data_IF_876517060796
#
_entry.id   IF_876517060796
#
_cell.length_a   1.000
_cell.length_b   1.000
_cell.length_c   1.000
_cell.angle_alpha   90.00
_cell.angle_beta   90.00
_cell.angle_gamma   90.00
#
_symmetry.space_group_name_H-M   'P 1'
#
loop_
_entity.id
_entity.type
_entity.pdbx_description
1 polymer ?
#
# COMPACT_ATOMS: atom_id res chain seq x y z
N UNK A 1 33.47 -6.97 23.72
CA UNK A 1 32.64 -7.38 23.76
C UNK A 1 31.72 -6.07 24.02
N UNK A 2 30.08 -5.79 23.04
CA UNK A 2 29.51 -4.97 23.21
C UNK A 2 28.48 -4.83 24.38
N UNK A 3 28.73 -3.23 24.61
CA UNK A 3 28.08 -2.65 25.98
C UNK A 3 26.42 -3.22 25.43
N UNK A 4 25.47 -3.92 26.46
CA UNK A 4 24.28 -3.96 26.54
C UNK A 4 23.09 -2.58 26.59
N UNK A 5 23.12 -2.42 25.04
CA UNK A 5 22.23 -1.18 24.89
C UNK A 5 21.07 -0.60 25.94
N UNK A 6 21.33 0.67 26.75
CA UNK A 6 19.95 1.18 27.40
C UNK A 6 19.01 0.59 27.37
N UNK A 7 18.46 -0.16 27.99
CA UNK A 7 16.90 -0.95 27.68
C UNK A 7 15.88 0.33 27.44
N UNK A 8 16.36 1.43 27.23
CA UNK A 8 15.61 2.63 26.98
C UNK A 8 15.19 3.01 25.31
N UNK A 9 14.29 3.58 25.23
CA UNK A 9 13.92 3.62 24.09
C UNK A 9 14.72 4.75 23.25
N UNK A 10 15.10 4.11 22.12
CA UNK A 10 15.49 5.28 20.96
C UNK A 10 15.23 6.14 20.25
N UNK A 11 16.19 7.43 20.07
CA UNK A 11 15.57 8.68 19.58
C UNK A 11 14.90 8.40 18.40
N UNK A 12 14.82 7.64 17.34
CA UNK A 12 13.78 7.17 16.14
C UNK A 12 12.29 6.47 16.65
N UNK A 13 12.48 5.97 17.61
CA UNK A 13 11.50 5.36 18.66
C UNK A 13 10.63 6.15 19.02
N UNK A 14 11.07 7.03 19.37
CA UNK A 14 10.63 8.73 20.40
C UNK A 14 9.56 9.25 18.92
N UNK A 15 10.96 9.67 18.49
CA UNK A 15 10.14 10.54 16.81
C UNK A 15 8.79 9.36 16.62
N UNK A 16 9.29 8.90 16.31
CA UNK A 16 7.86 7.76 15.05
C UNK A 16 6.87 7.87 16.55
N UNK A 17 7.00 7.69 18.03
CA UNK A 17 5.62 7.50 18.87
C UNK A 17 4.84 9.13 18.65
N UNK A 18 5.81 9.85 18.73
CA UNK A 18 5.27 11.54 18.76
C UNK A 18 4.76 11.66 17.41
N UNK A 19 5.06 11.52 16.04
CA UNK A 19 4.30 11.31 14.76
C UNK A 19 2.70 10.88 15.17
N UNK A 20 2.76 9.74 15.58
CA UNK A 20 1.39 8.79 15.98
C UNK A 20 0.33 9.36 17.28
N UNK A 21 0.78 10.79 17.80
CA UNK A 21 0.02 10.85 18.79
C UNK A 21 0.26 10.40 20.00
N UNK A 22 1.21 9.31 20.13
CA UNK A 22 1.34 8.43 21.15
C UNK A 22 2.09 8.92 22.50
N UNK A 23 1.48 9.16 23.56
CA UNK A 23 2.08 9.61 24.61
C UNK A 23 2.68 8.57 25.39
N UNK A 24 3.90 9.05 26.27
CA UNK A 24 4.73 8.00 26.87
C UNK A 24 5.89 8.76 27.71
N UNK A 25 6.82 8.58 28.88
CA UNK A 25 7.71 9.39 29.27
C UNK A 25 8.69 9.03 29.26
N UNK A 26 9.74 9.79 29.30
CA UNK A 26 11.06 10.12 29.07
C UNK A 26 11.84 8.52 29.10
N UNK A 27 11.79 8.09 30.09
CA UNK A 27 12.46 6.99 30.60
C UNK A 27 11.91 5.55 30.01
N UNK A 28 10.71 5.59 29.54
CA UNK A 28 10.14 4.12 28.68
C UNK A 28 11.15 3.25 28.00
N UNK A 29 10.91 1.85 28.46
CA UNK A 29 11.71 1.06 27.67
C UNK A 29 11.15 0.58 26.06
N UNK A 30 12.96 0.87 25.40
CA UNK A 30 12.31 0.38 24.13
C UNK A 30 11.63 -0.53 23.52
N UNK A 31 11.16 -1.88 24.47
CA UNK A 31 10.13 -2.90 24.34
C UNK A 31 9.05 -2.09 24.45
N UNK A 32 9.01 -1.67 25.45
CA UNK A 32 7.29 -0.66 26.34
C UNK A 32 6.65 0.66 24.73
N UNK A 33 7.88 0.76 24.22
CA UNK A 33 7.28 1.82 23.35
C UNK A 33 6.75 1.47 22.05
N UNK A 34 7.93 0.39 21.91
CA UNK A 34 7.16 -0.30 20.44
C UNK A 34 6.04 -1.45 20.45
N UNK A 35 5.56 -1.59 21.76
CA UNK A 35 4.08 -2.33 22.28
C UNK A 35 3.27 -0.99 21.99
N UNK A 36 3.49 0.05 22.48
CA UNK A 36 2.99 1.75 22.31
C UNK A 36 2.42 1.80 20.23
N UNK A 37 3.36 2.16 20.13
CA UNK A 37 3.81 2.51 18.74
C UNK A 37 2.74 0.97 17.68
N UNK A 38 2.92 -0.14 17.96
CA UNK A 38 2.00 -1.08 17.13
C UNK A 38 0.77 -1.26 17.55
N UNK A 39 -0.16 -0.80 18.51
CA UNK A 39 -1.26 -0.64 19.23
C UNK A 39 -1.82 0.62 18.69
N UNK A 40 -0.86 1.67 18.03
CA UNK A 40 -1.71 3.07 17.86
C UNK A 40 -1.54 2.63 16.15
N UNK A 41 -0.61 2.09 15.84
CA UNK A 41 -0.83 1.63 14.34
C UNK A 41 -2.26 1.00 13.82
N UNK A 42 -2.18 -0.59 14.57
CA UNK A 42 -3.36 -0.58 14.58
C UNK A 42 -4.91 -0.08 14.67
N UNK A 43 -4.98 0.97 15.69
CA UNK A 43 -5.87 1.68 15.64
C UNK A 43 -6.04 2.47 14.92
N UNK A 44 -5.27 3.16 14.30
CA UNK A 44 -5.59 4.57 12.93
C UNK A 44 -5.64 3.86 11.75
N UNK A 45 -4.83 2.71 11.50
CA UNK A 45 -5.09 2.37 9.72
C UNK A 45 -4.27 0.64 9.89
N UNK A 46 -5.20 -0.13 10.61
CA UNK A 46 -4.92 -1.34 10.81
C UNK A 46 -4.44 -2.06 9.51
N UNK A 47 -3.24 -2.68 8.82
CA UNK A 47 -2.94 -3.23 7.85
C UNK A 47 -4.11 -4.87 7.76
N UNK A 48 -4.35 -5.19 6.76
CA UNK A 48 -5.15 -6.25 6.79
C UNK A 48 -4.39 -7.34 6.82
N UNK A 49 -4.73 -8.65 7.01
CA UNK A 49 -3.49 -9.85 6.71
C UNK A 49 -2.89 -10.01 5.22
N UNK A 50 -3.44 -9.78 4.51
CA UNK A 50 -2.63 -10.57 2.93
C UNK A 50 -2.02 -9.27 3.08
N UNK A 51 -2.25 -8.37 3.35
CA UNK A 51 -0.64 -7.12 2.86
C UNK A 51 0.48 -7.09 3.87
N UNK A 52 0.66 -7.27 5.15
CA UNK A 52 1.19 -8.08 5.86
C UNK A 52 1.86 -9.31 5.60
N UNK A 53 1.76 -10.48 5.26
CA UNK A 53 1.93 -11.43 4.10
C UNK A 53 2.50 -11.34 2.81
N UNK A 54 2.18 -10.33 1.84
CA UNK A 54 2.62 -9.60 0.69
C UNK A 54 4.00 -8.95 1.60
N UNK A 55 3.78 -7.64 2.61
CA UNK A 55 5.49 -7.25 3.09
C UNK A 55 6.06 -9.03 3.61
N UNK A 56 5.55 -9.51 3.95
CA UNK A 56 6.77 -10.67 5.01
C UNK A 56 7.29 -11.29 3.61
N UNK A 57 6.83 -11.66 2.97
CA UNK A 57 7.58 -12.09 1.54
C UNK A 57 8.43 -11.30 0.68
N UNK A 58 8.44 -10.19 0.69
CA UNK A 58 9.30 -9.08 0.12
C UNK A 58 10.31 -8.90 1.34
N UNK A 59 10.57 -9.04 2.33
CA UNK A 59 11.13 -9.15 3.23
C UNK A 59 11.07 -7.70 4.08
N UNK A 60 10.11 -7.02 3.49
CA UNK A 60 9.89 -5.38 3.69
C UNK A 60 8.96 -5.66 5.07
N UNK A 61 8.67 -4.06 5.58
CA UNK A 61 7.97 -4.18 6.67
C UNK A 61 8.24 -4.48 7.78
N UNK A 62 7.46 -4.41 8.95
CA UNK A 62 7.58 -4.49 10.64
C UNK A 62 6.49 -4.72 11.33
N UNK A 63 6.36 -5.29 12.39
CA UNK A 63 5.34 -5.63 13.41
C UNK A 63 4.14 -3.92 13.83
N UNK A 64 4.58 -2.57 12.95
CA UNK A 64 4.28 -1.80 13.69
C UNK A 64 3.82 -0.88 12.40
N UNK A 65 4.11 -1.52 11.16
CA UNK A 65 3.96 -0.49 9.96
C UNK A 65 1.89 -0.51 10.00
N UNK A 66 1.92 0.50 8.82
CA UNK A 66 -0.03 0.61 9.05
C UNK A 66 -0.27 0.05 7.79
N UNK A 67 -1.58 0.59 7.43
CA UNK A 67 -1.53 -0.35 5.98
C UNK A 67 -1.40 0.50 4.78
N UNK A 68 -0.97 1.62 5.21
CA UNK A 68 -0.19 2.79 4.32
C UNK A 68 1.18 2.09 4.05
N UNK A 69 1.73 2.47 4.96
CA UNK A 69 3.11 2.17 4.85
C UNK A 69 3.56 0.81 4.25
N UNK A 70 3.10 -0.10 4.60
CA UNK A 70 3.12 -1.37 4.04
C UNK A 70 2.84 -1.36 2.26
N UNK A 71 1.79 -0.82 2.32
CA UNK A 71 1.81 -0.09 0.55
C UNK A 71 2.74 0.20 -0.09
N UNK A 72 2.89 1.52 0.64
CA UNK A 72 4.36 1.72 -0.10
C UNK A 72 5.44 1.26 0.07
N UNK A 73 6.02 0.71 1.06
CA UNK A 73 7.11 -0.43 1.11
C UNK A 73 7.08 -1.23 -0.10
N UNK A 74 6.07 -2.05 -0.31
CA UNK A 74 5.31 -2.86 -1.18
C UNK A 74 5.99 -2.17 -2.77
N UNK A 75 5.21 -1.06 -2.83
CA UNK A 75 6.08 -0.50 -4.21
C UNK A 75 7.02 0.31 -4.24
N UNK A 76 7.70 0.31 -3.72
CA UNK A 76 8.87 0.58 -3.24
C UNK A 76 9.53 -0.21 -3.90
N UNK A 77 9.48 -1.53 -3.32
CA UNK A 77 10.47 -2.36 -3.46
C UNK A 77 10.45 -3.09 -4.44
N UNK A 78 9.00 -3.11 -5.39
CA UNK A 78 8.61 -3.52 -6.63
C UNK A 78 9.17 -2.53 -7.41
N UNK A 79 9.59 -1.30 -7.40
CA UNK A 79 9.94 -0.44 -8.54
C UNK A 79 11.18 -0.52 -8.37
N UNK A 80 11.92 -0.84 -6.86
CA UNK A 80 13.90 -0.91 -6.51
C UNK A 80 14.04 -2.04 -7.23
N UNK A 81 13.61 -3.01 -7.14
CA UNK A 81 14.19 -4.39 -7.66
C UNK A 81 13.57 -5.08 -9.00
N UNK A 82 13.42 -3.80 -9.89
CA UNK A 82 12.60 -4.22 -11.27
C UNK A 82 11.52 -5.07 -11.98
N UNK A 83 11.08 -5.47 -10.57
CA UNK A 83 9.93 -6.30 -11.08
C UNK A 83 8.71 -5.70 -11.30
N UNK A 84 8.41 -4.96 -12.69
CA UNK A 84 7.58 -4.35 -13.37
C UNK A 84 6.25 -4.95 -13.90
N UNK A 85 6.32 -6.26 -13.95
CA UNK A 85 5.01 -7.47 -14.20
C UNK A 85 4.29 -7.03 -12.61
N UNK A 86 4.69 -7.45 -11.66
CA UNK A 86 4.30 -7.18 -10.26
C UNK A 86 3.91 -6.08 -9.71
N UNK A 87 4.98 -4.97 -10.28
CA UNK A 87 4.57 -3.59 -9.99
C UNK A 87 3.22 -3.30 -10.57
N UNK A 88 3.39 -3.77 -12.06
CA UNK A 88 1.80 -3.61 -12.74
C UNK A 88 0.25 -4.51 -12.06
N UNK A 89 0.28 -5.50 -11.55
CA UNK A 89 -0.26 -6.34 -10.81
C UNK A 89 -0.66 -5.28 -9.64
N UNK A 90 0.67 -5.15 -8.57
CA UNK A 90 0.18 -3.84 -7.91
C UNK A 90 -0.41 -2.62 -8.14
N UNK A 91 -0.41 -2.46 -9.37
CA UNK A 91 -0.87 -1.09 -10.03
C UNK A 91 -2.44 -1.07 -10.61
N UNK A 92 -2.66 -2.61 -10.84
CA UNK A 92 -4.30 -2.74 -11.30
C UNK A 92 -5.00 -3.56 -10.50
N UNK A 93 -4.07 -3.73 -9.03
CA UNK A 93 -5.39 -4.02 -8.04
C UNK A 93 -5.81 -2.58 -7.62
N UNK A 94 -5.06 -1.43 -7.30
CA UNK A 94 -4.96 -0.51 -6.54
C UNK A 94 -6.43 0.41 -7.58
N UNK A 95 -6.17 0.12 -8.96
CA UNK A 95 -7.09 0.14 -9.92
C UNK A 95 -8.23 0.51 -9.59
N UNK A 96 -8.21 -1.71 -9.64
CA UNK A 96 -9.47 -2.17 -9.01
C UNK A 96 -10.28 -1.73 -8.47
N UNK A 97 -9.60 -1.67 -6.97
CA UNK A 97 -10.25 -1.13 -5.53
C UNK A 97 -10.65 -0.02 -5.92
N UNK A 98 -10.36 1.21 -6.54
CA UNK A 98 -10.92 2.51 -6.94
C UNK A 98 -12.13 2.46 -7.42
N UNK A 99 -12.18 1.37 -8.87
CA UNK A 99 -13.62 1.55 -9.23
C UNK A 99 -14.70 0.93 -8.72
N UNK A 100 -14.32 -0.35 -7.59
CA UNK A 100 -15.27 -1.03 -7.44
C UNK A 100 -15.75 -0.89 -6.04
N UNK A 101 -15.03 0.41 -5.66
CA UNK A 101 -15.32 1.19 -4.18
C UNK A 101 -15.57 0.47 -3.16
N UNK A 102 -14.91 -0.71 -2.87
CA UNK A 102 -14.54 -1.72 -2.05
C UNK A 102 -13.75 -1.33 -1.09
N UNK A 103 -13.85 -2.06 0.58
CA UNK A 103 -12.74 -1.51 1.71
C UNK A 103 -11.87 -3.00 1.56
N UNK A 104 -10.58 -2.96 1.93
CA UNK A 104 -9.82 -3.34 1.65
C UNK A 104 -9.39 -4.64 1.98
N UNK A 105 -10.00 -5.28 1.98
CA UNK A 105 -10.60 -6.70 2.70
C UNK A 105 -9.73 -7.97 1.93
N UNK A 106 -9.11 -7.93 0.71
CA UNK A 106 -8.03 -8.73 0.05
C UNK A 106 -8.03 -8.42 -1.05
N UNK A 107 -7.29 -9.25 -2.08
CA UNK A 107 -6.99 -9.07 -3.28
C UNK A 107 -7.96 -9.87 -4.25
N UNK A 108 -8.95 -10.73 -3.72
CA UNK A 108 -10.04 -11.77 -4.44
C UNK A 108 -10.91 -10.52 -4.15
N UNK A 109 -11.34 -9.65 -3.03
CA UNK A 109 -12.37 -9.34 -2.89
C UNK A 109 -12.69 -8.35 -4.07
N UNK A 110 -11.66 -7.97 -4.59
CA UNK A 110 -12.22 -6.51 -5.79
C UNK A 110 -12.66 -7.34 -6.85
N UNK A 111 -13.01 -8.88 -7.09
CA UNK A 111 -13.96 -9.28 -8.04
C UNK A 111 -13.04 -9.89 -9.48
N UNK A 112 -11.88 -9.94 -9.28
CA UNK A 112 -10.86 -9.58 -10.41
C UNK A 112 -9.94 -10.97 -10.13
N UNK A 113 -9.92 -12.01 -11.04
CA UNK A 113 -9.16 -12.84 -10.71
C UNK A 113 -7.32 -12.75 -10.77
N UNK A 114 -6.44 -12.88 -9.66
CA UNK A 114 -5.10 -12.39 -9.86
C UNK A 114 -4.32 -12.99 -11.20
N UNK A 115 -4.78 -13.92 -11.97
CA UNK A 115 -4.72 -14.30 -13.35
C UNK A 115 -4.99 -13.94 -14.39
N UNK A 116 -6.10 -13.00 -14.13
CA UNK A 116 -6.73 -11.63 -15.08
C UNK A 116 -5.99 -10.50 -15.30
N UNK A 117 -5.43 -9.84 -14.05
CA UNK A 117 -4.55 -9.39 -13.63
C UNK A 117 -2.94 -9.49 -14.14
N UNK A 118 -2.50 -10.34 -13.58
CA UNK A 118 -1.03 -10.76 -14.32
C UNK A 118 -1.42 -10.68 -15.25
N UNK A 119 -2.39 -11.49 -16.58
CA UNK A 119 -2.23 -10.97 -17.61
C UNK A 119 -2.51 -9.86 -18.49
N UNK A 120 -3.37 -9.12 -17.73
CA UNK A 120 -3.13 -7.39 -18.46
C UNK A 120 -1.64 -7.06 -18.22
N UNK A 121 -0.99 -7.05 -16.71
CA UNK A 121 0.28 -6.26 -16.50
C UNK A 121 0.99 -6.66 -17.41
N UNK A 122 1.09 -8.11 -18.00
CA UNK A 122 2.65 -8.73 -18.77
C UNK A 122 2.17 -7.65 -20.39
N UNK A 123 0.72 -7.78 -20.46
CA UNK A 123 0.26 -6.82 -21.74
C UNK A 123 1.09 -5.48 -21.73
N UNK A 124 0.30 -4.99 -20.29
CA UNK A 124 1.08 -3.32 -19.85
C UNK A 124 2.28 -3.30 -20.31
N UNK A 125 3.17 -4.23 -19.55
CA UNK A 125 4.64 -4.16 -19.33
C UNK A 125 5.68 -4.06 -20.80
N UNK A 126 4.70 -4.49 -22.04
CA UNK A 126 5.40 -4.17 -23.48
C UNK A 126 5.15 -2.99 -23.63
N UNK A 127 4.50 -1.88 -23.13
CA UNK A 127 4.02 -0.36 -23.51
C UNK A 127 5.64 0.10 -22.61
N UNK A 128 6.50 1.09 -23.24
CA UNK A 128 7.22 1.16 -22.38
C UNK A 128 6.71 2.54 -22.06
N UNK A 129 6.15 3.17 -22.70
CA UNK A 129 5.27 4.23 -22.09
C UNK A 129 4.46 3.89 -20.84
N UNK A 130 3.81 2.93 -20.67
CA UNK A 130 2.90 2.44 -19.20
C UNK A 130 3.81 2.78 -17.86
N UNK A 131 5.03 1.94 -18.79
CA UNK A 131 5.73 2.19 -17.14
C UNK A 131 6.88 3.48 -16.66
N UNK A 132 6.97 4.15 -17.84
CA UNK A 132 6.99 5.56 -17.85
C UNK A 132 6.02 6.40 -17.19
N UNK A 133 4.46 6.35 -17.49
CA UNK A 133 3.84 7.03 -16.66
C UNK A 133 3.48 6.71 -15.49
N UNK A 134 3.33 5.37 -15.20
CA UNK A 134 3.74 4.75 -13.58
C UNK A 134 4.60 5.80 -13.08
N UNK A 135 6.01 5.50 -13.30
CA UNK A 135 7.00 5.40 -12.23
C UNK A 135 6.90 7.32 -11.92
N UNK A 136 6.24 8.32 -13.00
CA UNK A 136 6.35 9.46 -12.57
C UNK A 136 5.32 10.45 -11.74
N UNK A 137 4.43 9.05 -11.11
CA UNK A 137 3.33 9.14 -10.31
C UNK A 137 3.51 8.39 -9.10
N UNK A 138 4.62 7.77 -9.02
CA UNK A 138 4.87 6.48 -7.84
C UNK A 138 4.79 6.37 -6.31
N UNK A 139 5.97 7.67 -5.95
CA UNK A 139 5.80 8.20 -4.65
C UNK A 139 4.22 8.31 -3.96
N UNK A 140 3.42 7.27 -3.82
CA UNK A 140 2.42 8.02 -2.63
C UNK A 140 1.20 7.65 -3.12
N UNK A 141 1.39 7.45 -4.42
CA UNK A 141 -0.42 7.56 -5.34
C UNK A 141 -1.45 5.69 -5.67
N UNK A 142 -0.80 5.03 -5.38
CA UNK A 142 -1.64 3.74 -5.57
C UNK A 142 -2.00 3.78 -4.03
N UNK A 143 -1.84 4.40 -3.05
CA UNK A 143 -2.28 3.92 -1.98
C UNK A 143 -4.09 4.93 -2.07
N UNK A 144 -3.84 5.89 -3.15
CA UNK A 144 -4.71 7.13 -2.83
C UNK A 144 -5.92 6.19 -4.07
N UNK A 145 -5.34 5.45 -4.44
CA UNK A 145 -6.67 4.49 -5.49
C UNK A 145 -7.30 4.01 -4.16
N UNK A 146 -8.63 4.05 -3.76
CA UNK A 146 -9.27 3.19 -2.66
C UNK A 146 -10.34 4.47 -1.49
N UNK A 147 -9.90 5.49 -1.72
CA UNK A 147 -10.72 6.36 -1.36
C UNK A 147 -10.16 7.68 0.13
N UNK A 148 -9.66 8.27 0.05
CA UNK A 148 -9.25 9.21 1.19
C UNK A 148 -8.62 10.71 0.79
N UNK A 149 -8.32 10.95 -0.31
CA UNK A 149 -7.46 12.08 -0.69
C UNK A 149 -6.77 12.35 -2.40
N UNK A 150 -7.97 12.74 -3.12
CA UNK A 150 -7.05 13.37 -4.43
C UNK A 150 -8.01 12.95 -5.93
N UNK A 151 -8.00 13.69 -6.64
CA UNK A 151 -8.19 12.93 -8.00
C UNK A 151 -6.61 12.54 -8.79
N UNK A 152 -6.96 11.70 -8.92
CA UNK A 152 -5.50 10.47 -9.33
C UNK A 152 -6.23 10.04 -10.53
N UNK A 153 -6.21 11.06 -11.50
CA UNK A 153 -6.60 10.49 -13.09
C UNK A 153 -5.14 11.09 -14.39
N UNK A 154 -4.29 9.70 -14.18
CA UNK A 154 -3.39 8.95 -15.09
C UNK A 154 -3.27 8.80 -16.22
N UNK A 155 -2.61 8.90 -16.94
CA UNK A 155 -2.76 8.66 -18.49
C UNK A 155 -2.95 6.64 -18.04
N UNK A 156 -2.30 6.34 -17.22
CA UNK A 156 -1.71 4.69 -16.87
C UNK A 156 -3.24 4.13 -16.35
N UNK A 157 -3.34 5.15 -15.09
CA UNK A 157 -4.80 4.79 -14.04
C UNK A 157 -6.12 4.54 -15.83
N UNK A 158 -6.25 5.57 -16.53
CA UNK A 158 -7.42 5.60 -17.41
C UNK A 158 -7.59 4.65 -18.54
N UNK A 159 -5.92 4.44 -18.81
CA UNK A 159 -5.94 3.56 -19.68
C UNK A 159 -6.42 2.01 -18.85
N UNK A 160 -5.88 1.79 -17.72
CA UNK A 160 -6.08 0.05 -16.85
C UNK A 160 -7.16 0.19 -16.24
N UNK A 161 -8.30 1.39 -15.62
CA UNK A 161 -9.48 1.52 -15.93
C UNK A 161 -10.06 0.93 -16.69
N UNK A 162 -10.02 1.53 -18.21
CA UNK A 162 -10.77 1.01 -19.37
C UNK A 162 -10.29 -0.39 -19.64
N UNK A 163 -9.23 -1.10 -19.82
CA UNK A 163 -9.14 -2.38 -19.88
C UNK A 163 -9.49 -3.44 -18.99
N UNK A 164 -9.65 -2.90 -17.55
CA UNK A 164 -10.40 -3.57 -16.46
C UNK A 164 -12.35 -3.65 -16.75
N UNK A 165 -12.66 -2.13 -16.94
CA UNK A 165 -14.07 -2.32 -17.51
C UNK A 165 -14.31 -2.90 -18.64
N UNK A 166 -13.61 -3.30 -19.94
CA UNK A 166 -14.09 -4.16 -20.86
C UNK A 166 -14.04 -5.02 -21.00
N UNK A 167 -12.55 -6.16 -19.83
CA UNK A 167 -12.14 -7.42 -19.78
C UNK A 167 -13.84 -8.01 -18.81
N UNK A 168 -14.32 -7.23 -18.04
CA UNK A 168 -14.79 -7.15 -16.50
C UNK A 168 -16.32 -7.02 -16.29
N UNK A 169 -17.05 -5.88 -17.35
CA UNK A 169 -18.14 -5.29 -17.11
C UNK A 169 -18.39 -4.41 -15.89
N UNK A 170 -17.12 -3.89 -15.13
CA UNK A 170 -17.45 -3.26 -14.19
C UNK A 170 -17.39 -1.82 -14.41
N UNK A 171 -18.56 -1.39 -14.90
CA UNK A 171 -18.78 0.24 -14.68
C UNK A 171 -18.58 0.85 -13.42
N UNK A 172 -18.04 2.10 -13.76
CA UNK A 172 -17.95 3.48 -12.64
C UNK A 172 -18.68 3.29 -11.73
N UNK A 173 -18.67 2.89 -10.67
CA UNK A 173 -19.81 3.17 -9.43
C UNK A 173 -18.94 4.01 -8.88
N UNK A 174 -18.98 5.31 -9.30
CA UNK A 174 -18.71 6.40 -8.66
C UNK A 174 -19.75 7.60 -9.02
N UNK A 175 -21.11 7.77 -8.14
CA UNK A 175 -21.54 8.83 -7.63
C UNK A 175 -22.80 8.34 -6.86
N UNK A 176 -22.63 7.48 -5.96
CA UNK A 176 -23.57 6.89 -5.09
C UNK A 176 -23.33 7.58 -3.25
N UNK A 177 -22.40 7.85 -3.53
CA UNK A 177 -21.69 7.66 -2.03
C UNK A 177 -20.93 8.58 -1.62
N UNK A 178 -21.76 9.87 -1.75
CA UNK A 178 -21.63 11.20 -1.19
C UNK A 178 -22.54 11.80 -1.01
N UNK A 179 -23.14 11.79 0.25
CA UNK A 179 -23.85 12.59 1.74
C UNK A 179 -23.54 12.34 2.83
#
# INVERSE_FOLDING_TARGET
>A
MAEPGSGLATDDQKRRARELGVHFSDEISSRALDMLIAARCRELDPPPDWLVHVSERLGIGNRYSTRRELYHLVEAELMMSGREVELLVWFLYGVSRYMSGEAWDGPDSSGIPTATMEKLARRLAREAWVMQSLKRYLPGTLYRFGGLYGRTDTLAFRVAARLLQDKLGISERHKARGR
#
